data_IF_803260242014
#
_entry.id   IF_803260242014
#
_cell.length_a   1.000
_cell.length_b   1.000
_cell.length_c   1.000
_cell.angle_alpha   90.00
_cell.angle_beta   90.00
_cell.angle_gamma   90.00
#
_symmetry.space_group_name_H-M   'P 1'
#
loop_
_entity.id
_entity.type
_entity.pdbx_description
1 polymer ?
#
# COMPACT_ATOMS: atom_id res chain seq x y z
N UNK A 1 -1.84 25.25 7.00
CA UNK A 1 -2.46 23.98 6.12
C UNK A 1 -3.81 23.61 5.94
N UNK A 2 -4.28 22.84 5.14
CA UNK A 2 -6.03 22.50 4.84
C UNK A 2 -6.52 21.71 5.35
N UNK A 3 -7.75 22.15 6.42
CA UNK A 3 -8.20 21.10 7.24
C UNK A 3 -8.42 19.67 6.60
N UNK A 4 -8.19 18.46 7.66
CA UNK A 4 -8.12 17.34 7.06
C UNK A 4 -9.51 16.62 7.20
N UNK A 5 -10.39 16.33 5.92
CA UNK A 5 -11.91 16.15 6.07
C UNK A 5 -11.73 14.60 5.20
N UNK A 6 -12.43 13.80 5.67
CA UNK A 6 -12.76 12.24 4.80
C UNK A 6 -14.06 12.85 4.01
N UNK A 7 -13.67 12.17 2.97
CA UNK A 7 -14.69 12.18 1.89
C UNK A 7 -16.06 11.36 2.72
N UNK A 8 -17.02 12.35 1.95
CA UNK A 8 -18.02 11.40 2.18
C UNK A 8 -18.47 9.90 1.75
N UNK A 9 -18.82 9.10 2.60
CA UNK A 9 -19.13 7.68 2.40
C UNK A 9 -20.24 7.58 1.31
N UNK A 10 -19.92 6.65 0.64
CA UNK A 10 -21.42 6.07 -0.15
C UNK A 10 -22.16 4.85 0.36
N UNK A 11 -23.13 4.41 -0.21
CA UNK A 11 -24.28 3.79 0.53
C UNK A 11 -23.63 2.67 1.18
N UNK A 12 -23.36 2.05 -0.50
CA UNK A 12 -22.15 0.31 -0.24
C UNK A 12 -20.94 0.79 -0.39
N UNK A 13 -19.99 0.01 -0.58
CA UNK A 13 -18.66 -0.66 -1.05
C UNK A 13 -18.80 -1.15 -2.51
N UNK A 14 -20.03 -1.40 -3.43
CA UNK A 14 -19.91 -2.64 -4.42
C UNK A 14 -18.68 -2.43 -5.47
N UNK A 15 -18.43 -1.09 -5.27
CA UNK A 15 -17.58 -0.61 -6.78
C UNK A 15 -16.40 -0.60 -6.57
N UNK A 16 -15.81 -0.33 -5.33
CA UNK A 16 -14.61 -0.82 -4.39
C UNK A 16 -14.01 -1.94 -4.26
N UNK A 17 -15.51 -2.76 -4.01
CA UNK A 17 -15.31 -4.29 -3.96
C UNK A 17 -15.02 -4.82 -5.28
N UNK A 18 -16.31 -4.69 -6.41
CA UNK A 18 -15.30 -4.92 -8.04
C UNK A 18 -14.16 -4.73 -8.40
N UNK A 19 -14.30 -3.34 -8.08
CA UNK A 19 -12.61 -2.62 -8.34
C UNK A 19 -11.54 -3.88 -8.18
N UNK A 20 -11.32 -3.55 -6.56
CA UNK A 20 -10.36 -4.34 -5.97
C UNK A 20 -10.39 -5.95 -5.87
N UNK A 21 -11.47 -7.03 -6.49
CA UNK A 21 -11.60 -8.13 -6.76
C UNK A 21 -10.53 -8.29 -8.31
N UNK A 22 -11.24 -7.53 -9.39
CA UNK A 22 -10.52 -7.19 -10.34
C UNK A 22 -8.88 -7.20 -10.74
N UNK A 23 -8.13 -6.40 -9.46
CA UNK A 23 -7.36 -6.09 -9.24
C UNK A 23 -6.38 -6.63 -8.43
N UNK A 24 -7.05 -8.03 -8.66
CA UNK A 24 -6.58 -9.55 -7.79
C UNK A 24 -6.22 -9.44 -6.17
N UNK A 25 -6.79 -8.43 -5.48
CA UNK A 25 -7.09 -8.20 -4.10
C UNK A 25 -8.02 -9.66 -3.36
N UNK A 26 -7.94 -10.43 -2.20
CA UNK A 26 -8.80 -11.01 -2.13
C UNK A 26 -10.32 -10.51 -1.22
N UNK A 27 -11.06 -11.44 -1.65
CA UNK A 27 -12.71 -10.73 -0.91
C UNK A 27 -12.40 -10.82 0.44
N UNK A 28 -11.38 -11.58 1.30
CA UNK A 28 -11.40 -11.75 2.77
C UNK A 28 -10.21 -10.25 2.92
N UNK A 29 -9.51 -10.05 2.82
CA UNK A 29 -8.54 -8.77 2.57
C UNK A 29 -9.06 -7.66 2.67
N UNK A 30 -10.20 -7.43 1.31
CA UNK A 30 -10.82 -6.01 1.31
C UNK A 30 -11.69 -5.93 2.65
N UNK A 31 -12.75 -7.08 2.71
CA UNK A 31 -14.15 -7.34 4.10
C UNK A 31 -13.22 -7.05 5.17
N UNK A 32 -12.29 -7.35 5.51
CA UNK A 32 -11.26 -7.65 6.86
C UNK A 32 -10.87 -5.45 7.21
N UNK A 33 -10.01 -5.15 5.81
CA UNK A 33 -10.18 -3.52 5.90
C UNK A 33 -11.41 -2.28 5.68
N UNK A 34 -12.81 -3.01 5.45
CA UNK A 34 -13.97 -2.36 4.96
C UNK A 34 -14.18 -2.34 6.63
N UNK A 35 -13.74 -3.80 7.41
CA UNK A 35 -14.58 -3.45 8.52
C UNK A 35 -13.23 -2.98 9.81
N UNK A 36 -12.50 -3.04 9.41
CA UNK A 36 -11.37 -2.23 10.24
C UNK A 36 -11.54 -0.52 10.28
N UNK A 37 -12.74 -0.43 8.85
CA UNK A 37 -12.71 1.20 8.70
C UNK A 37 -11.58 1.88 8.17
N UNK A 38 -10.54 1.06 7.71
CA UNK A 38 -9.70 1.75 6.72
C UNK A 38 -9.80 1.14 5.34
N UNK A 39 -10.88 1.34 4.92
CA UNK A 39 -11.29 1.00 3.46
C UNK A 39 -12.53 1.43 3.20
N UNK A 40 -13.22 2.06 2.45
CA UNK A 40 -14.45 2.22 2.16
C UNK A 40 -14.85 3.17 0.70
N UNK A 41 -15.90 3.18 0.30
CA UNK A 41 -16.45 3.75 -1.31
C UNK A 41 -16.66 5.03 -0.84
N UNK A 42 -16.03 6.46 -1.49
CA UNK A 42 -16.37 7.66 -1.45
C UNK A 42 -17.86 8.03 -2.04
N UNK A 43 -18.85 8.93 -1.98
CA UNK A 43 -20.16 9.30 -2.57
C UNK A 43 -20.16 9.80 -3.36
N UNK A 44 -18.59 10.60 -3.50
CA UNK A 44 -18.64 11.06 -4.84
C UNK A 44 -17.49 10.79 -5.34
N UNK A 45 -17.75 10.22 -7.05
CA UNK A 45 -16.29 9.71 -8.12
C UNK A 45 -16.96 7.77 -7.61
N UNK A 46 -17.21 7.63 -6.46
CA UNK A 46 -17.28 5.86 -5.69
C UNK A 46 -15.19 5.43 -6.30
N UNK A 47 -15.04 6.49 -5.49
CA UNK A 47 -13.45 6.09 -5.31
C UNK A 47 -12.95 5.15 -3.93
N UNK A 48 -12.29 4.59 -4.27
CA UNK A 48 -11.41 3.42 -3.03
C UNK A 48 -10.92 4.89 -2.22
N UNK A 49 -11.27 4.70 -1.11
CA UNK A 49 -10.21 5.74 0.48
C UNK A 49 -9.74 4.85 0.69
N UNK A 50 -8.49 4.83 0.83
CA UNK A 50 -7.73 4.09 1.92
C UNK A 50 -7.16 5.27 2.99
N UNK A 51 -7.70 4.87 4.63
CA UNK A 51 -7.65 5.93 5.63
C UNK A 51 -6.57 4.70 6.12
N UNK A 52 -5.87 6.24 7.37
CA UNK A 52 -4.83 5.50 8.05
C UNK A 52 -5.20 6.72 8.98
N UNK A 53 -5.16 6.13 10.00
CA UNK A 53 -5.33 6.54 11.69
C UNK A 53 -4.47 6.47 12.75
N UNK A 54 -4.66 6.98 13.51
CA UNK A 54 -3.59 7.13 14.44
C UNK A 54 -3.81 6.23 16.02
N UNK A 55 -3.30 6.32 16.54
CA UNK A 55 -3.27 5.51 18.15
C UNK A 55 -4.56 4.93 19.16
N UNK A 56 -5.23 6.12 18.99
CA UNK A 56 -6.57 6.60 19.09
C UNK A 56 -7.64 6.29 18.28
N UNK A 57 -7.52 5.63 16.97
CA UNK A 57 -8.59 5.25 15.75
C UNK A 57 -9.06 6.54 15.27
N UNK A 58 -8.32 7.68 15.71
CA UNK A 58 -8.86 9.12 14.83
C UNK A 58 -8.30 8.58 13.43
N UNK A 59 -8.83 9.25 12.44
CA UNK A 59 -8.27 9.03 10.78
C UNK A 59 -7.60 10.56 10.64
N UNK A 60 -6.49 9.86 10.41
CA UNK A 60 -5.02 11.51 9.92
C UNK A 60 -4.94 11.52 8.83
N UNK A 61 -5.26 10.75 7.62
CA UNK A 61 -4.67 10.66 6.97
C UNK A 61 -5.68 9.86 5.51
N UNK A 62 -5.60 10.23 4.16
CA UNK A 62 -6.31 9.15 3.27
C UNK A 62 -5.83 9.85 2.13
N UNK A 63 -5.68 8.06 1.50
CA UNK A 63 -5.76 8.36 -0.18
C UNK A 63 -6.69 7.79 -0.90
N UNK A 64 -7.07 8.45 -2.02
CA UNK A 64 -7.98 7.99 -2.93
C UNK A 64 -7.57 7.36 -4.01
N UNK A 65 -8.32 6.84 -4.72
CA UNK A 65 -7.46 5.74 -5.66
C UNK A 65 -8.85 5.51 -6.88
N UNK A 66 -9.36 6.01 -7.96
CA UNK A 66 -9.98 5.94 -9.13
C UNK A 66 -10.64 4.44 -9.28
N UNK A 67 -12.33 3.87 -9.45
CA UNK A 67 -12.56 2.91 -10.02
C UNK A 67 -12.83 2.83 -11.21
N UNK A 68 -12.58 3.95 -12.04
CA UNK A 68 -13.18 3.68 -13.33
C UNK A 68 -11.56 3.28 -14.08
N UNK A 69 -11.89 1.91 -14.83
CA UNK A 69 -11.02 1.66 -15.39
C UNK A 69 -10.63 1.98 -17.08
N UNK A 70 -11.24 3.11 -17.58
CA UNK A 70 -10.97 3.99 -18.05
C UNK A 70 -9.67 5.20 -18.64
N UNK A 71 -8.58 5.52 -19.19
CA UNK A 71 -7.50 6.76 -18.93
C UNK A 71 -7.17 6.25 -18.09
N UNK A 72 -6.05 7.34 -17.48
CA UNK A 72 -5.45 7.43 -16.10
C UNK A 72 -6.23 7.24 -15.04
N UNK A 73 -5.76 6.45 -13.91
CA UNK A 73 -6.57 6.17 -12.60
C UNK A 73 -6.39 7.57 -12.22
N UNK A 74 -7.39 7.88 -11.66
CA UNK A 74 -7.50 9.23 -10.73
C UNK A 74 -6.81 9.07 -9.56
N UNK A 75 -5.91 9.38 -8.83
CA UNK A 75 -4.82 9.28 -7.62
C UNK A 75 -4.64 10.43 -6.66
N UNK A 76 -5.37 10.73 -5.85
CA UNK A 76 -4.82 11.88 -4.67
C UNK A 76 -4.90 11.45 -3.65
N UNK A 77 -4.00 12.27 -2.69
CA UNK A 77 -4.19 12.46 -1.15
C UNK A 77 -5.02 13.26 -1.11
N UNK A 78 -5.84 12.85 0.04
CA UNK A 78 -6.75 14.16 0.68
C UNK A 78 -6.09 15.39 1.33
N UNK A 79 -6.33 16.45 0.90
CA UNK A 79 -5.93 17.81 1.81
C UNK A 79 -5.85 17.54 3.23
N UNK A 80 -4.69 18.06 3.82
CA UNK A 80 -4.49 17.97 5.00
C UNK A 80 -4.42 16.86 6.00
N UNK A 81 -4.28 16.07 4.57
CA UNK A 81 -3.21 14.47 5.43
C UNK A 81 -2.26 14.75 5.91
N UNK A 82 -1.89 13.89 7.21
CA UNK A 82 -0.80 13.80 7.82
C UNK A 82 0.45 12.33 7.55
N UNK A 83 0.77 12.37 6.95
CA UNK A 83 1.71 11.12 6.29
C UNK A 83 2.64 10.58 7.58
N UNK A 84 2.37 10.73 8.75
CA UNK A 84 2.95 10.03 9.63
C UNK A 84 1.89 8.91 10.12
N UNK A 85 0.64 9.14 9.21
CA UNK A 85 -0.12 7.68 9.92
C UNK A 85 -0.94 7.59 8.31
N UNK A 86 0.45 7.19 7.25
CA UNK A 86 -0.24 6.49 6.26
C UNK A 86 -0.74 5.03 6.51
N UNK A 87 -1.35 4.63 4.93
CA UNK A 87 -2.45 3.20 5.34
C UNK A 87 -1.14 2.17 6.16
N UNK A 88 -1.68 1.75 6.65
CA UNK A 88 -0.91 0.25 7.59
C UNK A 88 -2.18 -0.91 7.74
N UNK A 89 -1.72 -1.76 7.58
CA UNK A 89 -2.46 -3.03 7.62
C UNK A 89 -1.96 -4.00 8.85
N UNK A 90 -2.33 -3.85 9.85
CA UNK A 90 -1.86 -5.03 11.01
C UNK A 90 -1.76 -6.56 11.12
N UNK A 91 -0.67 -6.91 11.89
CA UNK A 91 -0.80 -8.40 11.94
C UNK A 91 -1.76 -8.97 12.91
N UNK A 92 -1.52 -9.96 12.69
CA UNK A 92 -2.79 -11.06 13.63
C UNK A 92 -1.32 -11.52 15.02
N UNK A 93 -1.81 -10.82 15.68
CA UNK A 93 -1.32 -11.38 16.85
C UNK A 93 0.94 -10.02 17.04
N UNK A 94 1.21 -10.50 17.88
CA UNK A 94 3.00 -9.74 18.06
C UNK A 94 3.72 -10.03 16.92
N UNK A 95 4.43 -9.57 16.44
CA UNK A 95 5.75 -9.47 15.84
C UNK A 95 5.99 -8.55 15.53
N UNK A 96 7.76 -8.76 15.47
CA UNK A 96 9.11 -7.78 15.38
C UNK A 96 9.65 -7.11 13.77
N UNK A 97 8.42 -7.29 12.88
CA UNK A 97 8.56 -7.05 11.48
C UNK A 97 7.54 -6.61 10.76
N UNK A 98 8.18 -5.06 9.96
CA UNK A 98 7.53 -4.64 8.80
C UNK A 98 7.90 -4.23 7.26
N UNK A 99 6.96 -4.70 6.72
CA UNK A 99 6.91 -4.72 5.37
C UNK A 99 6.67 -3.29 4.96
N UNK A 100 7.57 -2.57 3.67
CA UNK A 100 6.73 -1.08 3.23
C UNK A 100 6.95 -1.02 2.09
N UNK A 101 5.81 -0.31 1.67
CA UNK A 101 5.34 -0.02 0.15
C UNK A 101 5.32 1.36 -0.29
N UNK A 102 5.30 1.44 -1.37
CA UNK A 102 5.46 2.69 -2.48
C UNK A 102 3.47 3.34 -2.24
N UNK A 103 2.76 2.68 -2.55
CA UNK A 103 1.60 2.56 -2.64
C UNK A 103 0.36 2.15 -1.72
N UNK A 104 -0.97 2.51 -1.42
CA UNK A 104 -1.68 1.55 0.23
C UNK A 104 -2.61 0.55 -0.54
N UNK A 105 -2.75 0.37 -2.14
CA UNK A 105 -2.86 -0.87 -2.83
C UNK A 105 -2.01 -2.25 -2.44
N UNK A 106 -0.71 -1.84 -2.45
CA UNK A 106 0.37 -3.15 -2.38
C UNK A 106 0.32 -3.69 -1.12
N UNK A 107 0.16 -3.18 -0.07
CA UNK A 107 0.05 -4.18 1.51
C UNK A 107 -1.14 -5.02 1.03
N UNK A 108 -2.28 -4.70 0.55
CA UNK A 108 -3.30 -5.43 0.46
C UNK A 108 -3.06 -6.49 -0.84
N UNK A 109 -2.17 -6.02 -1.72
CA UNK A 109 -2.02 -6.98 -3.30
C UNK A 109 -1.30 -8.30 -2.29
N UNK A 110 0.25 -7.80 -1.46
CA UNK A 110 1.10 -8.79 -1.63
C UNK A 110 0.79 -9.58 0.06
N UNK A 111 -0.22 -9.02 0.85
CA UNK A 111 -1.05 -9.90 1.65
C UNK A 111 -1.57 -11.29 0.86
N UNK A 112 -2.55 -10.36 0.04
CA UNK A 112 -3.12 -11.58 -1.00
C UNK A 112 -2.44 -12.76 -1.91
N UNK A 113 -1.38 -12.18 -1.69
CA UNK A 113 0.05 -13.08 -2.83
C UNK A 113 0.46 -14.21 -1.36
N UNK A 114 0.79 -13.62 -0.47
CA UNK A 114 1.49 -14.22 0.91
C UNK A 114 0.40 -15.42 1.79
N UNK A 115 -0.64 -14.73 1.78
CA UNK A 115 -1.88 -15.65 2.53
C UNK A 115 -1.36 -15.47 4.13
N UNK A 116 -0.40 -14.63 4.61
CA UNK A 116 -0.19 -14.43 5.93
C UNK A 116 -0.06 -13.08 6.79
N UNK A 117 -0.56 -13.26 7.61
CA UNK A 117 -0.91 -12.17 8.39
C UNK A 117 -0.02 -11.75 9.44
N UNK A 118 1.32 -11.89 9.70
CA UNK A 118 2.56 -12.29 10.05
C UNK A 118 3.40 -10.67 10.44
N UNK A 119 3.06 -9.99 9.76
CA UNK A 119 4.01 -8.34 9.94
C UNK A 119 2.67 -7.70 9.68
N UNK A 120 3.56 -6.27 10.20
CA UNK A 120 2.89 -5.04 9.88
C UNK A 120 3.48 -4.65 8.30
N UNK A 121 2.08 -4.42 7.88
CA UNK A 121 2.60 -3.64 6.13
C UNK A 121 2.03 -2.42 6.06
N UNK A 122 3.05 -1.60 5.60
CA UNK A 122 2.95 -0.53 6.01
C UNK A 122 2.99 0.81 4.08
N UNK A 123 2.16 1.66 4.14
CA UNK A 123 2.23 2.48 3.18
C UNK A 123 3.12 3.92 3.03
N UNK A 124 4.03 3.96 2.31
CA UNK A 124 5.02 4.65 2.56
C UNK A 124 4.35 6.65 1.89
N UNK A 125 3.07 6.35 1.35
CA UNK A 125 2.65 7.35 0.74
C UNK A 125 3.18 7.99 -0.37
N UNK A 126 3.88 7.14 -1.64
CA UNK A 126 4.76 7.94 -2.06
C UNK A 126 6.20 7.75 -2.07
N UNK A 127 7.07 7.61 -2.89
CA UNK A 127 8.79 7.34 -2.63
C UNK A 127 9.27 8.54 -3.19
N UNK A 128 10.41 9.26 -3.01
CA UNK A 128 10.98 9.75 -3.43
C UNK A 128 12.51 8.97 -4.40
N UNK A 129 13.05 9.30 -5.47
CA UNK A 129 14.11 8.91 -6.30
C UNK A 129 14.40 9.97 -6.98
N UNK A 130 15.64 10.66 -7.93
CA UNK A 130 15.83 11.45 -8.62
C UNK A 130 15.74 11.04 -10.17
N UNK A 131 15.38 11.60 -10.90
CA UNK A 131 14.94 11.16 -12.41
C UNK A 131 16.36 10.05 -12.88
N UNK A 132 15.97 8.86 -13.50
CA UNK A 132 17.03 8.18 -13.85
C UNK A 132 18.22 8.74 -15.10
N UNK A 133 19.79 8.77 -14.83
CA UNK A 133 20.52 9.45 -15.27
C UNK A 133 20.95 10.76 -14.18
N UNK A 134 19.85 11.37 -13.60
CA UNK A 134 20.38 12.53 -12.98
C UNK A 134 21.15 12.40 -11.61
N UNK A 135 22.21 13.40 -11.51
CA UNK A 135 23.04 13.76 -10.20
C UNK A 135 21.74 13.71 -9.32
N UNK A 136 21.91 13.33 -7.55
CA UNK A 136 21.43 13.81 -7.14
C UNK A 136 21.65 15.17 -6.39
N UNK A 137 20.34 16.31 -6.54
CA UNK A 137 20.42 17.37 -6.18
C UNK A 137 20.86 17.49 -4.25
N UNK A 138 20.07 16.81 -3.89
CA UNK A 138 19.43 16.89 -2.52
C UNK A 138 19.66 15.64 -1.84
N UNK A 139 20.31 15.80 -0.41
CA UNK A 139 20.12 14.49 0.42
C UNK A 139 18.61 14.14 0.76
N UNK A 140 17.99 13.08 0.09
CA UNK A 140 16.73 11.98 0.12
C UNK A 140 16.43 12.16 1.53
N UNK A 141 15.46 12.75 2.40
CA UNK A 141 14.82 12.71 3.18
C UNK A 141 14.45 11.24 3.55
N UNK A 142 14.61 10.90 4.69
CA UNK A 142 13.96 9.36 5.03
C UNK A 142 12.41 9.26 5.03
N UNK A 143 11.87 8.53 4.78
CA UNK A 143 10.36 8.34 4.78
C UNK A 143 9.65 8.44 5.86
N UNK A 144 8.87 9.30 5.77
CA UNK A 144 7.92 10.33 7.30
C UNK A 144 7.24 8.96 7.87
N UNK A 145 6.49 8.86 6.75
CA UNK A 145 5.18 7.08 7.62
C UNK A 145 6.16 6.18 8.33
N UNK A 146 7.42 6.06 7.38
CA UNK A 146 8.34 4.71 8.17
C UNK A 146 9.16 5.57 9.80
N UNK A 147 9.63 6.58 9.24
CA UNK A 147 10.17 7.08 11.17
C UNK A 147 9.12 7.17 11.92
N UNK A 148 8.08 7.65 11.67
CA UNK A 148 6.91 8.10 12.69
C UNK A 148 6.15 6.35 13.29
N UNK A 149 6.22 5.63 12.67
CA UNK A 149 5.86 4.20 12.35
C UNK A 149 7.02 3.56 13.72
N UNK A 150 8.43 3.61 13.12
CA UNK A 150 9.19 3.07 14.02
C UNK A 150 9.17 3.56 15.26
N UNK A 151 9.13 5.14 15.83
CA UNK A 151 8.84 5.61 16.81
C UNK A 151 7.58 5.20 17.96
N UNK A 152 6.80 5.01 17.23
CA UNK A 152 5.66 4.07 17.64
C UNK A 152 6.04 2.30 17.96
N UNK A 153 6.62 1.83 17.40
CA UNK A 153 6.57 0.42 17.64
C UNK A 153 8.37 0.22 18.11
N UNK A 154 8.47 0.45 19.31
CA UNK A 154 9.73 -0.14 19.42
C UNK A 154 10.12 -1.58 19.63
N UNK A 155 9.42 -2.14 19.37
CA UNK A 155 9.32 -3.74 19.59
C UNK A 155 10.31 -4.27 17.39
N UNK A 156 9.97 -3.53 16.91
CA UNK A 156 10.08 -3.39 15.60
C UNK A 156 11.76 -4.22 15.12
N UNK A 157 12.59 -4.73 14.97
CA UNK A 157 13.23 -5.13 14.91
C UNK A 157 14.00 -5.70 12.98
N UNK A 158 13.18 -5.86 12.59
CA UNK A 158 12.86 -5.97 11.00
C UNK A 158 12.41 -5.19 9.74
N UNK A 159 13.00 -4.83 8.59
CA UNK A 159 11.91 -3.90 7.68
C UNK A 159 12.54 -4.88 6.68
N UNK A 160 11.09 -5.11 6.23
CA UNK A 160 11.11 -5.75 4.70
C UNK A 160 10.58 -4.96 4.03
N UNK A 161 11.44 -4.82 2.69
CA UNK A 161 11.49 -3.57 1.43
C UNK A 161 10.82 -4.02 0.48
N UNK A 162 9.56 -3.50 0.45
CA UNK A 162 8.73 -3.94 -0.73
C UNK A 162 8.30 -2.84 -1.86
N UNK A 163 9.42 -2.04 -2.16
CA UNK A 163 8.81 -0.74 -3.43
C UNK A 163 8.85 -1.38 -4.59
N UNK A 164 8.25 -0.73 -5.64
CA UNK A 164 8.34 -1.64 -7.21
C UNK A 164 9.79 -1.82 -7.12
N UNK A 165 9.79 -2.74 -8.73
CA UNK A 165 10.99 -3.16 -9.42
C UNK A 165 11.04 -2.08 -10.45
N UNK A 166 11.17 -0.83 -10.47
CA UNK A 166 11.27 -0.16 -11.55
C UNK A 166 12.81 0.38 -10.71
N UNK A 167 13.06 2.02 -11.75
CA UNK A 167 14.48 2.32 -11.22
C UNK A 167 14.26 2.97 -10.18
N UNK A 168 12.98 3.66 -9.57
CA UNK A 168 12.57 4.60 -8.71
C UNK A 168 12.15 3.63 -7.30
N UNK A 169 11.80 2.73 -7.67
CA UNK A 169 11.45 1.81 -6.77
C UNK A 169 12.87 1.37 -6.25
N UNK A 170 13.94 0.63 -7.24
CA UNK A 170 15.24 0.39 -6.83
C UNK A 170 16.14 1.06 -5.95
N UNK A 171 15.86 2.56 -6.26
CA UNK A 171 16.73 3.61 -5.95
C UNK A 171 16.32 4.07 -4.25
N UNK A 172 15.05 4.11 -4.11
CA UNK A 172 14.18 3.87 -3.10
C UNK A 172 14.68 2.69 -1.63
N UNK A 173 14.40 1.70 -2.46
CA UNK A 173 15.12 0.63 -1.56
C UNK A 173 16.10 0.51 -1.15
N UNK A 174 17.30 1.20 -1.92
CA UNK A 174 18.52 1.43 -1.45
C UNK A 174 18.75 2.48 -0.34
N UNK A 175 18.35 3.28 -0.83
CA UNK A 175 17.95 4.74 0.34
C UNK A 175 17.06 3.90 1.70
N UNK A 176 16.60 3.43 1.69
CA UNK A 176 15.98 2.60 3.10
C UNK A 176 16.88 2.04 3.58
N UNK A 177 17.79 1.29 2.93
CA UNK A 177 18.42 0.04 3.59
C UNK A 177 19.81 0.75 3.82
N UNK A 178 20.32 1.73 3.58
CA UNK A 178 20.99 2.39 3.81
C UNK A 178 20.51 3.14 5.30
N UNK A 179 20.18 3.76 5.58
CA UNK A 179 19.25 4.77 6.22
C UNK A 179 18.99 3.89 7.99
N UNK A 180 18.76 2.47 7.71
CA UNK A 180 17.97 2.13 8.57
C UNK A 180 18.98 0.82 8.81
N UNK A 181 19.80 0.18 8.03
CA UNK A 181 20.76 -1.02 8.25
C UNK A 181 21.55 -1.03 9.73
N UNK A 182 21.91 0.16 10.67
CA UNK A 182 22.57 0.24 11.67
C UNK A 182 22.10 0.23 13.01
N UNK A 183 20.40 -0.35 12.61
CA UNK A 183 19.73 -0.53 13.61
C UNK A 183 18.46 -1.18 13.09
N UNK A 184 18.23 -1.63 12.43
CA UNK A 184 17.16 -2.57 11.98
C UNK A 184 17.99 -3.82 10.90
N UNK A 185 17.47 -4.90 11.24
CA UNK A 185 17.66 -6.42 10.08
C UNK A 185 16.87 -5.44 8.80
N UNK A 186 17.29 -5.58 7.98
CA UNK A 186 16.96 -5.39 6.30
C UNK A 186 16.47 -6.19 5.41
N UNK A 187 15.59 -6.65 5.14
CA UNK A 187 15.43 -7.87 3.72
C UNK A 187 14.64 -6.85 2.48
N UNK A 188 15.90 -7.01 1.68
CA UNK A 188 14.94 -6.95 0.29
C UNK A 188 14.03 -7.54 -0.29
N UNK A 189 12.60 -7.23 -0.65
CA UNK A 189 12.01 -8.31 -1.32
C UNK A 189 10.75 -7.58 -2.12
N UNK A 190 11.68 -7.06 -2.97
CA UNK A 190 10.84 -6.38 -4.50
C UNK A 190 9.82 -7.69 -5.46
N UNK A 191 8.89 -7.43 -5.73
CA UNK A 191 8.29 -8.06 -7.13
C UNK A 191 9.49 -8.64 -7.92
N UNK A 192 9.51 -9.42 -8.30
CA UNK A 192 10.45 -10.65 -9.56
C UNK A 192 10.70 -9.92 -10.97
N UNK A 193 9.79 -9.49 -10.95
CA UNK A 193 9.48 -8.86 -12.25
C UNK A 193 9.65 -7.48 -12.51
N UNK A 194 10.44 -7.29 -13.71
CA UNK A 194 10.76 -5.40 -13.53
C UNK A 194 9.84 -5.01 -14.19
N UNK A 195 10.49 -3.54 -13.66
CA UNK A 195 8.93 -2.74 -13.74
C UNK A 195 7.72 -3.02 -13.08
N UNK A 196 7.65 -3.89 -12.54
CA UNK A 196 6.31 -4.20 -11.43
C UNK A 196 5.86 -3.97 -10.09
N UNK A 197 4.67 -3.97 -9.65
CA UNK A 197 4.94 -3.70 -8.10
C UNK A 197 4.36 -4.51 -8.17
N UNK A 198 3.68 -5.16 -6.47
CA UNK A 198 2.53 -5.88 -5.82
C UNK A 198 1.34 -6.17 -6.08
N UNK A 199 0.81 -4.77 -6.81
CA UNK A 199 -0.67 -4.72 -7.30
C UNK A 199 -0.42 -5.29 -9.05
N UNK A 200 0.41 -5.22 -9.32
CA UNK A 200 0.62 -6.04 -10.72
C UNK A 200 0.60 -7.10 -11.03
N UNK A 201 1.23 -7.96 -10.11
CA UNK A 201 1.93 -9.40 -9.66
C UNK A 201 0.51 -10.27 -9.11
N UNK A 202 -0.67 -9.07 -8.39
CA UNK A 202 -1.60 -10.15 -7.65
C UNK A 202 -2.72 -10.04 -9.25
N UNK A 203 -3.11 -8.51 -10.08
CA UNK A 203 -3.68 -8.65 -11.04
C UNK A 203 -3.57 -10.07 -11.88
N UNK A 204 -1.88 -10.37 -12.28
CA UNK A 204 -1.95 -11.05 -12.94
C UNK A 204 -2.07 -12.29 -12.88
N UNK A 205 -1.76 -12.79 -11.22
CA UNK A 205 -2.50 -14.21 -10.80
C UNK A 205 -3.86 -14.66 -10.81
N UNK A 206 -4.90 -13.37 -10.43
CA UNK A 206 -5.62 -13.28 -10.77
C UNK A 206 -6.83 -13.69 -12.26
N UNK A 207 -6.05 -12.81 -13.13
CA UNK A 207 -6.05 -13.02 -15.30
C UNK A 207 -6.03 -14.58 -14.87
N UNK A 208 -4.80 -15.08 -14.67
CA UNK A 208 -4.57 -16.46 -14.68
C UNK A 208 -5.03 -17.79 -14.67
N UNK A 209 -5.61 -17.04 -12.89
CA UNK A 209 -6.50 -18.19 -12.08
C UNK A 209 -8.10 -18.02 -13.09
N UNK A 210 -8.66 -16.97 -13.34
CA UNK A 210 -9.50 -16.53 -14.58
C UNK A 210 -9.81 -17.64 -15.67
N UNK A 211 -8.61 -17.42 -16.21
CA UNK A 211 -8.48 -17.77 -17.34
C UNK A 211 -8.29 -19.59 -17.43
N UNK A 212 -7.82 -20.10 -16.60
CA UNK A 212 -7.79 -21.77 -16.19
C UNK A 212 -8.92 -21.84 -15.87
N UNK A 213 -10.00 -21.27 -15.04
CA UNK A 213 -11.19 -22.35 -14.63
C UNK A 213 -12.20 -21.68 -15.95
N UNK A 214 -12.17 -21.29 -16.95
CA UNK A 214 -12.76 -20.95 -18.19
C UNK A 214 -12.46 -22.19 -19.28
N UNK A 215 -10.86 -22.80 -19.24
CA UNK A 215 -10.67 -24.23 -19.80
C UNK A 215 -10.78 -25.27 -19.04
N UNK A 216 -11.05 -25.73 -17.64
CA UNK A 216 -11.43 -26.54 -17.43
C UNK A 216 -12.93 -27.06 -17.55
N UNK A 217 -13.88 -25.62 -17.71
CA UNK A 217 -15.27 -25.93 -17.33
C UNK A 217 -15.80 -25.86 -19.05
N UNK A 218 -15.01 -26.23 -19.81
CA UNK A 218 -15.21 -26.71 -21.27
C UNK A 218 -14.82 -28.14 -21.75
N UNK A 219 -14.30 -29.03 -21.10
CA UNK A 219 -13.99 -30.54 -21.19
C UNK A 219 -15.47 -31.30 -20.30
#
# INVERSE_FOLDING_TARGET
RPEFILPLAAVNNRRVFAYLLKRGISRGVIEACVRAGILYESADYHNAVFVGRDETGTARYAFLRGTYTRGEPFKAEVPGSDKRFCFLLPPKGKTNRVAVYEAAIEPMAHLTLEGTTDKWRLSLGGIYAPEEGQRQEREAKNPLALDAFLERHPEIEEIEICTNNDFAGRWAASHIERAYQGRYRMVKNLPRREGCDYGDLAKENYERRAARSLSDGSR
#
